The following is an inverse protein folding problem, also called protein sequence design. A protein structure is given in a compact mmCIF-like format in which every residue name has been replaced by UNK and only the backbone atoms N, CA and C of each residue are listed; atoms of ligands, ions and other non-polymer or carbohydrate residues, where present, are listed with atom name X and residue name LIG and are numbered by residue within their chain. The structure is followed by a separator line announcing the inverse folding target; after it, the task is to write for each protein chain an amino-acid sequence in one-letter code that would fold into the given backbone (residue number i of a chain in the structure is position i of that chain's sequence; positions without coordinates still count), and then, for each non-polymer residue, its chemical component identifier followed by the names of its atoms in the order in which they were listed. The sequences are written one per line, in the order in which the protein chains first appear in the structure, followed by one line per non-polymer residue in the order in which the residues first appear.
data_IF_611683802939
#
_entry.id   IF_611683802939
#
_cell.length_a   1.000
_cell.length_b   1.000
_cell.length_c   1.000
_cell.angle_alpha   90.00
_cell.angle_beta   90.00
_cell.angle_gamma   90.00
#
_symmetry.space_group_name_H-M   'P 1'
#
loop_
_entity.id
_entity.type
_entity.pdbx_description
1 polymer ?
#
# COMPACT_ATOMS: atom_id res chain seq x y z
N UNK A 1 -15.35 -14.81 -3.55
CA UNK A 1 -15.24 -13.72 -2.80
C UNK A 1 -14.63 -12.82 -2.90
N UNK A 2 -15.12 -11.28 -3.07
CA UNK A 2 -14.48 -9.84 -4.05
C UNK A 2 -13.39 -9.57 -3.09
N UNK A 3 -12.31 -9.43 -4.18
CA UNK A 3 -10.78 -9.04 -4.09
C UNK A 3 -10.75 -8.02 -2.90
N UNK A 4 -11.81 -6.56 -3.29
CA UNK A 4 -11.89 -5.78 -2.07
C UNK A 4 -12.33 -5.67 -0.88
N UNK A 5 -13.57 -6.70 -0.98
CA UNK A 5 -14.03 -7.27 0.49
C UNK A 5 -12.95 -7.61 1.43
N UNK A 6 -12.02 -8.71 0.58
CA UNK A 6 -10.65 -9.52 1.76
C UNK A 6 -9.81 -8.02 2.17
N UNK A 7 -9.59 -7.21 1.31
CA UNK A 7 -8.30 -6.31 1.53
C UNK A 7 -9.02 -5.03 2.75
N UNK A 8 -10.30 -4.63 1.89
CA UNK A 8 -10.65 -3.95 3.15
C UNK A 8 -10.71 -4.19 4.77
N UNK A 9 -11.32 -5.80 4.84
CA UNK A 9 -11.08 -6.39 5.75
C UNK A 9 -9.67 -6.54 6.90
N UNK A 10 -8.75 -6.96 5.52
CA UNK A 10 -7.28 -6.72 6.20
C UNK A 10 -6.55 -5.76 6.61
N UNK A 11 -7.11 -4.66 5.74
CA UNK A 11 -6.68 -3.09 6.41
C UNK A 11 -7.77 -2.87 7.63
N UNK A 12 -8.30 -3.02 8.03
CA UNK A 12 -9.06 -2.91 8.65
C UNK A 12 -8.83 -3.19 10.34
N UNK A 13 -8.40 -5.05 10.31
CA UNK A 13 -8.25 -5.73 11.59
C UNK A 13 -6.91 -5.67 11.63
N UNK A 14 -5.79 -5.26 10.63
CA UNK A 14 -4.22 -5.35 10.88
C UNK A 14 -4.29 -4.09 11.39
N UNK A 15 -4.75 -2.61 11.52
CA UNK A 15 -4.52 -1.31 11.60
C UNK A 15 -5.05 -1.82 13.18
N UNK A 16 -5.70 -2.04 13.46
CA UNK A 16 -6.71 -2.03 14.82
C UNK A 16 -5.36 -2.75 15.37
N UNK A 17 -5.25 -4.06 15.19
CA UNK A 17 -4.23 -5.06 15.89
C UNK A 17 -3.21 -4.71 16.04
N UNK A 18 -2.31 -4.14 15.24
CA UNK A 18 -1.04 -3.01 15.05
C UNK A 18 -1.08 -2.02 15.98
N UNK A 19 -2.17 -1.03 16.37
CA UNK A 19 -2.26 -0.20 17.52
C UNK A 19 -2.32 -0.64 18.73
N UNK A 20 -2.70 -1.60 18.33
CA UNK A 20 -3.42 -2.39 19.87
C UNK A 20 -1.85 -3.01 20.49
N UNK A 21 -1.08 -3.99 19.93
CA UNK A 21 -0.15 -4.62 20.25
C UNK A 21 1.17 -3.23 20.23
N UNK A 22 1.71 -2.53 19.59
CA UNK A 22 2.86 -1.40 19.53
C UNK A 22 2.53 0.10 19.78
N UNK A 23 1.42 0.22 20.22
CA UNK A 23 0.90 1.48 20.55
C UNK A 23 2.25 2.44 21.16
N UNK A 24 2.67 2.25 21.93
CA UNK A 24 3.99 3.29 22.52
C UNK A 24 5.32 3.19 21.24
N UNK A 25 5.20 2.33 20.62
CA UNK A 25 6.15 2.59 19.22
C UNK A 25 5.48 3.30 18.17
N UNK A 26 4.22 3.23 17.94
CA UNK A 26 3.66 4.19 17.16
C UNK A 26 3.49 5.55 17.41
N UNK A 27 3.07 5.96 18.34
CA UNK A 27 3.12 6.80 18.84
C UNK A 27 4.26 7.80 18.68
N UNK A 28 5.41 7.27 18.88
CA UNK A 28 6.59 7.94 18.09
C UNK A 28 6.26 8.77 16.61
N UNK A 29 5.56 7.98 15.67
CA UNK A 29 5.98 8.32 14.50
C UNK A 29 4.53 9.16 14.04
N UNK A 30 3.80 8.46 14.24
CA UNK A 30 2.28 8.82 13.87
C UNK A 30 1.41 9.53 14.79
N UNK A 31 1.81 9.79 16.51
CA UNK A 31 1.19 10.52 17.00
C UNK A 31 -0.28 10.45 17.23
N UNK A 32 -0.89 11.21 16.81
CA UNK A 32 -2.74 11.23 17.02
C UNK A 32 -3.25 11.01 15.74
N UNK A 33 -2.38 10.34 14.95
CA UNK A 33 -2.95 10.19 13.53
C UNK A 33 -3.48 8.37 13.63
N UNK A 34 -5.06 8.89 12.58
CA UNK A 34 -5.59 7.55 13.28
C UNK A 34 -5.59 6.82 11.64
N UNK A 35 -4.43 6.67 10.98
CA UNK A 35 -4.30 6.06 9.77
C UNK A 35 -3.23 5.42 9.41
N UNK A 36 -3.25 4.02 9.59
CA UNK A 36 -2.10 3.49 9.18
C UNK A 36 -1.75 2.93 7.89
N UNK A 37 -2.74 2.55 7.50
CA UNK A 37 -3.26 1.93 6.09
C UNK A 37 -2.97 3.32 5.02
N UNK A 38 -2.23 3.68 3.71
CA UNK A 38 -2.92 4.61 2.54
C UNK A 38 -4.55 3.96 1.83
N UNK A 39 -4.86 4.41 0.91
CA UNK A 39 -6.26 4.14 0.52
C UNK A 39 -5.69 3.00 -0.12
N UNK A 40 -4.65 3.59 -0.93
CA UNK A 40 -4.49 2.08 -2.25
C UNK A 40 -4.05 1.17 -1.97
N UNK A 41 -4.09 -0.36 -2.88
CA UNK A 41 -3.91 -0.80 -2.69
C UNK A 41 -3.70 -1.98 -4.10
N UNK A 42 -2.59 -2.68 -3.98
CA UNK A 42 -2.51 -3.85 -5.92
C UNK A 42 -2.83 -4.90 -5.62
N UNK A 43 -3.35 -5.95 -6.48
CA UNK A 43 -3.32 -7.15 -6.20
C UNK A 43 -3.40 -7.91 -7.31
N UNK A 44 -2.63 -8.77 -7.58
CA UNK A 44 -2.26 -9.58 -9.15
C UNK A 44 -2.25 -11.07 -8.66
N UNK A 45 -3.11 -12.13 -9.31
CA UNK A 45 -2.95 -13.12 -9.71
C UNK A 45 -1.68 -13.63 -9.61
N UNK A 46 -0.93 -14.84 -8.95
CA UNK A 46 0.25 -15.09 -9.34
C UNK A 46 -0.21 -16.19 -9.87
N UNK A 47 -1.18 -16.29 -11.55
CA UNK A 47 -0.98 -17.23 -11.91
C UNK A 47 -0.08 -16.99 -13.35
N UNK A 48 0.77 -17.39 -13.47
CA UNK A 48 1.91 -17.07 -14.78
C UNK A 48 2.50 -15.61 -14.71
N UNK A 49 2.36 -15.05 -13.45
CA UNK A 49 3.34 -13.46 -13.64
C UNK A 49 4.85 -13.67 -13.55
N UNK A 50 5.51 -13.35 -14.33
CA UNK A 50 7.22 -13.39 -14.50
C UNK A 50 7.28 -12.08 -14.06
N UNK A 51 8.62 -12.02 -13.80
CA UNK A 51 9.59 -11.28 -12.80
C UNK A 51 9.67 -10.15 -14.18
N UNK A 52 8.99 -10.00 -15.08
CA UNK A 52 9.40 -8.95 -15.95
C UNK A 52 7.90 -8.60 -15.93
N UNK A 53 7.29 -8.95 -15.95
CA UNK A 53 5.91 -7.83 -15.94
C UNK A 53 5.77 -7.12 -14.30
N UNK A 54 6.43 -7.72 -13.03
CA UNK A 54 6.26 -7.04 -12.24
C UNK A 54 7.23 -5.66 -12.13
N UNK A 55 8.60 -6.07 -13.32
CA UNK A 55 9.22 -4.72 -12.87
C UNK A 55 8.89 -3.53 -13.73
N UNK A 56 8.07 -3.75 -14.94
CA UNK A 56 7.20 -3.42 -15.82
C UNK A 56 6.02 -2.13 -14.49
N UNK A 57 5.10 -2.91 -13.93
CA UNK A 57 4.35 -2.13 -12.99
C UNK A 57 5.21 -1.15 -12.27
N UNK A 58 6.39 -1.45 -11.66
CA UNK A 58 6.83 -1.18 -10.67
C UNK A 58 7.94 0.43 -10.87
N UNK A 59 8.33 0.18 -12.54
CA UNK A 59 8.36 1.81 -13.39
C UNK A 59 8.02 2.59 -13.80
N UNK A 60 6.43 1.68 -14.10
CA UNK A 60 5.41 2.40 -15.01
C UNK A 60 5.07 3.55 -13.39
N UNK A 61 5.23 3.04 -12.30
CA UNK A 61 4.45 3.69 -10.89
C UNK A 61 5.56 4.05 -10.12
N UNK A 62 6.70 4.56 -10.40
CA UNK A 62 7.62 5.28 -9.67
C UNK A 62 7.53 6.49 -10.32
N UNK A 63 7.03 7.08 -9.47
CA UNK A 63 6.74 8.43 -9.64
C UNK A 63 6.15 9.62 -10.50
N UNK A 64 5.26 10.44 -10.05
CA UNK A 64 5.17 11.66 -11.08
C UNK A 64 5.88 12.97 -10.72
N UNK A 65 6.68 13.35 -11.10
CA UNK A 65 7.25 14.58 -10.81
C UNK A 65 7.47 15.16 -12.12
N UNK A 66 7.01 17.25 -12.01
CA UNK A 66 7.14 17.38 -13.37
C UNK A 66 8.72 18.28 -13.88
N UNK A 67 9.32 17.76 -14.73
CA UNK A 67 10.37 18.34 -15.46
C UNK A 67 9.84 18.64 -16.64
N UNK A 68 9.20 19.74 -17.68
CA UNK A 68 9.33 20.06 -18.64
C UNK A 68 10.86 20.52 -19.24
N UNK A 69 11.36 20.99 -19.95
CA UNK A 69 10.89 21.42 -21.68
C UNK A 69 11.46 21.01 -22.49
N UNK A 70 10.75 21.15 -23.78
CA UNK A 70 11.34 21.60 -25.27
C UNK A 70 11.38 20.47 -25.84
N UNK A 71 10.64 19.82 -27.08
CA UNK A 71 10.74 19.65 -28.25
C UNK A 71 9.39 19.83 -28.80
#
# INVERSE_FOLDING_TARGET
MAPVKLIANIKTVTSRLIRQEFAGHLEKFYGDKKVFWTGSYFIASCGGVTIEQLKSYVQDHAYPVGQFPSR
#
